data_IF_855553879526
#
_entry.id   IF_855553879526
#
_cell.length_a   1.000
_cell.length_b   1.000
_cell.length_c   1.000
_cell.angle_alpha   90.00
_cell.angle_beta   90.00
_cell.angle_gamma   90.00
#
_symmetry.space_group_name_H-M   'P 1'
#
loop_
_entity.id
_entity.type
_entity.pdbx_description
1 polymer ?
#
# COMPACT_ATOMS: atom_id res chain seq x y z
N UNK A 1 14.74 -23.48 46.58
CA UNK A 1 15.53 -23.40 45.29
C UNK A 1 14.40 -23.10 43.95
N UNK A 2 14.76 -22.09 43.58
CA UNK A 2 14.24 -21.93 42.08
C UNK A 2 14.44 -22.77 41.44
N UNK A 3 14.13 -23.06 40.57
CA UNK A 3 14.21 -22.25 38.44
C UNK A 3 12.68 -21.67 38.03
N UNK A 4 12.75 -20.63 38.14
CA UNK A 4 11.70 -19.65 37.04
C UNK A 4 12.83 -19.25 35.95
N UNK A 5 12.04 -20.03 34.72
CA UNK A 5 12.40 -19.48 33.37
C UNK A 5 11.71 -20.11 32.64
N UNK A 6 10.51 -19.68 32.13
CA UNK A 6 9.79 -19.87 30.75
C UNK A 6 9.69 -18.20 30.42
N UNK A 7 10.49 -17.46 29.87
CA UNK A 7 9.98 -16.73 29.01
C UNK A 7 9.90 -16.80 27.85
N UNK A 8 8.48 -16.88 26.98
CA UNK A 8 8.41 -17.05 26.19
C UNK A 8 8.90 -15.45 25.16
N UNK A 9 9.40 -15.65 24.49
CA UNK A 9 9.65 -14.57 23.54
C UNK A 9 8.66 -14.81 22.16
N UNK A 10 7.48 -14.25 22.03
CA UNK A 10 6.53 -14.65 20.82
C UNK A 10 6.69 -12.72 20.34
N UNK A 11 7.93 -13.04 20.04
CA UNK A 11 8.04 -11.89 18.41
C UNK A 11 6.96 -11.81 17.42
N UNK A 12 5.75 -11.02 17.98
CA UNK A 12 5.06 -10.77 17.01
C UNK A 12 5.34 -9.95 15.95
N UNK A 13 5.22 -11.09 14.69
CA UNK A 13 5.85 -10.74 13.26
C UNK A 13 4.38 -10.18 12.81
N UNK A 14 3.93 -8.53 13.51
CA UNK A 14 3.42 -8.36 12.17
C UNK A 14 3.62 -8.21 10.83
N UNK A 15 2.30 -8.76 10.26
CA UNK A 15 2.33 -9.05 8.99
C UNK A 15 3.20 -7.91 8.05
N UNK A 16 4.38 -8.49 7.47
CA UNK A 16 4.77 -7.03 6.82
C UNK A 16 3.74 -7.25 5.31
N UNK A 17 2.48 -6.21 5.44
CA UNK A 17 2.20 -5.76 4.16
C UNK A 17 3.17 -5.81 3.36
N UNK A 18 3.06 -6.00 2.10
CA UNK A 18 3.86 -6.23 1.40
C UNK A 18 3.67 -4.89 0.54
N UNK A 19 4.49 -4.28 0.86
CA UNK A 19 4.60 -2.77 0.52
C UNK A 19 4.61 -2.45 -0.78
N UNK A 20 3.62 -2.22 -1.22
CA UNK A 20 3.66 -1.48 -2.88
C UNK A 20 4.71 -0.68 -3.42
N UNK A 21 5.77 -1.05 -3.69
CA UNK A 21 7.18 -0.50 -4.25
C UNK A 21 6.95 0.18 -5.25
N UNK A 22 6.42 0.12 -6.83
CA UNK A 22 6.06 0.32 -7.55
C UNK A 22 4.54 0.87 -7.87
N UNK A 23 4.76 2.34 -8.69
CA UNK A 23 3.91 2.72 -8.87
C UNK A 23 2.53 1.70 -9.97
N UNK A 24 1.19 1.95 -9.73
CA UNK A 24 0.50 0.90 -10.96
C UNK A 24 0.68 1.47 -12.24
N UNK A 25 0.72 2.80 -12.35
CA UNK A 25 0.27 3.47 -13.68
C UNK A 25 1.64 3.39 -14.52
N UNK A 26 3.44 2.87 -13.74
CA UNK A 26 4.61 3.40 -15.16
C UNK A 26 5.30 2.49 -14.19
N UNK A 27 5.01 1.43 -13.22
CA UNK A 27 5.70 0.58 -12.48
C UNK A 27 7.30 1.07 -12.41
N UNK A 28 7.83 2.39 -12.24
CA UNK A 28 8.96 2.62 -11.39
C UNK A 28 8.43 2.91 -10.23
N UNK A 29 9.79 2.44 -8.91
CA UNK A 29 10.31 2.32 -7.58
C UNK A 29 9.60 3.84 -7.18
N UNK A 30 8.39 3.88 -6.36
CA UNK A 30 8.08 4.65 -5.79
C UNK A 30 8.90 5.15 -4.36
N UNK A 31 10.08 6.21 -4.68
CA UNK A 31 10.01 6.79 -3.50
C UNK A 31 9.72 6.81 -2.25
N UNK A 32 9.81 6.30 -0.82
CA UNK A 32 9.45 6.26 0.52
C UNK A 32 8.82 7.43 0.41
N UNK A 33 9.78 8.71 0.19
CA UNK A 33 9.21 10.24 -0.20
C UNK A 33 8.19 10.67 -0.35
N UNK A 34 8.02 10.01 -1.83
CA UNK A 34 6.56 11.05 -2.72
C UNK A 34 5.99 9.83 -2.92
N UNK A 35 5.31 9.41 -2.26
CA UNK A 35 4.25 7.99 -2.33
C UNK A 35 3.20 8.81 -2.26
N UNK A 36 2.49 8.57 -3.73
CA UNK A 36 1.09 9.50 -3.99
C UNK A 36 0.29 8.50 -3.73
N UNK A 37 -0.61 8.69 -2.71
CA UNK A 37 -1.95 7.28 -2.38
C UNK A 37 -3.52 8.64 -2.45
N UNK A 38 -4.23 7.61 -3.34
CA UNK A 38 -4.99 7.70 -4.01
C UNK A 38 -6.03 6.21 -4.65
N UNK A 39 -7.69 6.83 -3.63
CA UNK A 39 -8.70 5.24 -4.02
C UNK A 39 -7.98 4.10 -4.03
N UNK A 40 -7.26 3.99 -2.71
CA UNK A 40 -7.10 2.61 -2.43
C UNK A 40 -5.69 2.24 -3.23
N UNK A 41 -4.89 3.13 -4.07
CA UNK A 41 -4.32 2.87 -5.11
C UNK A 41 -2.76 4.09 -4.48
N UNK A 42 -1.41 3.06 -5.30
CA UNK A 42 0.07 3.59 -4.58
C UNK A 42 0.09 4.17 -6.31
N UNK A 43 1.02 5.25 -6.18
CA UNK A 43 1.43 6.27 -7.50
C UNK A 43 2.58 6.66 -7.41
N UNK A 44 3.37 7.01 -8.44
CA UNK A 44 4.60 7.61 -7.76
C UNK A 44 4.60 9.36 -7.90
N UNK A 45 3.39 9.56 -8.37
CA UNK A 45 3.23 10.83 -8.46
C UNK A 45 1.85 11.32 -9.04
N UNK A 46 1.18 12.61 -8.96
CA UNK A 46 -0.01 13.24 -9.33
C UNK A 46 -0.39 12.87 -10.74
N UNK A 47 0.94 13.07 -11.76
CA UNK A 47 0.52 12.57 -13.42
C UNK A 47 0.07 11.30 -13.36
N UNK A 48 0.91 10.35 -12.54
CA UNK A 48 0.79 8.63 -12.74
C UNK A 48 -0.55 8.27 -12.02
N UNK A 49 -1.31 9.21 -11.05
CA UNK A 49 -2.47 8.68 -11.09
C UNK A 49 -3.92 9.11 -11.88
N UNK A 50 -3.78 10.57 -12.74
CA UNK A 50 -4.29 11.07 -13.87
C UNK A 50 -3.92 10.06 -14.81
N UNK A 51 -3.31 9.50 -15.29
CA UNK A 51 -3.44 8.76 -16.43
C UNK A 51 -3.27 7.81 -16.32
N UNK A 52 -3.40 6.88 -14.89
CA UNK A 52 -4.27 5.84 -14.49
C UNK A 52 -5.69 5.72 -14.85
N UNK A 53 -6.19 7.02 -13.99
CA UNK A 53 -7.33 7.30 -13.60
C UNK A 53 -8.41 7.25 -15.32
N UNK A 54 -7.40 8.47 -16.34
CA UNK A 54 -8.02 8.72 -17.62
C UNK A 54 -8.10 7.60 -18.80
N UNK A 55 -7.56 6.58 -18.31
CA UNK A 55 -7.12 4.93 -18.99
C UNK A 55 -8.43 3.97 -18.24
N UNK A 56 -8.94 4.55 -16.89
CA UNK A 56 -9.49 3.28 -16.03
C UNK A 56 -11.09 4.13 -16.13
N UNK A 57 -11.24 5.29 -17.18
CA UNK A 57 -12.09 6.32 -16.64
C UNK A 57 -13.52 5.70 -18.01
N UNK A 58 -13.57 4.71 -18.50
CA UNK A 58 -14.49 3.91 -18.58
C UNK A 58 -15.99 3.73 -18.02
N UNK A 59 -15.70 3.15 -16.78
CA UNK A 59 -16.52 2.79 -15.77
C UNK A 59 -16.31 2.60 -14.00
N UNK A 60 -16.24 4.07 -13.96
CA UNK A 60 -15.73 4.36 -12.22
C UNK A 60 -17.04 5.49 -11.95
N UNK A 61 -18.06 5.20 -12.41
CA UNK A 61 -19.33 6.32 -11.80
C UNK A 61 -20.50 4.92 -10.58
N UNK A 62 -19.74 4.41 -9.98
CA UNK A 62 -20.51 3.44 -8.79
C UNK A 62 -19.97 3.13 -7.92
N UNK A 63 -20.08 2.62 -6.53
CA UNK A 63 -19.68 2.51 -5.27
C UNK A 63 -19.27 4.08 -4.82
N UNK A 64 -20.20 4.93 -4.03
CA UNK A 64 -20.09 5.33 -3.17
C UNK A 64 -22.10 5.35 -2.59
N UNK A 65 -22.19 4.56 -1.67
CA UNK A 65 -23.33 5.15 -0.73
C UNK A 65 -24.74 3.88 -1.05
N UNK A 66 -24.32 2.63 -0.32
CA UNK A 66 -25.35 1.91 0.32
C UNK A 66 -25.31 2.61 1.78
#
# INVERSE_FOLDING_TARGET
MSPEAVKEQETQEKPKAEKQTNCLSCNKPIKKLKRYYRDGKFYCSKRCWRAFIDKSKPEAKEEKKG
#
